data_IF_749835859223
#
_entry.id   IF_749835859223
#
_cell.length_a   1.000
_cell.length_b   1.000
_cell.length_c   1.000
_cell.angle_alpha   90.00
_cell.angle_beta   90.00
_cell.angle_gamma   90.00
#
_symmetry.space_group_name_H-M   'P 1'
#
loop_
_entity.id
_entity.type
_entity.pdbx_description
1 polymer ?
#
# COMPACT_ATOMS: atom_id res chain seq x y z
N UNK A 1 -34.74 -23.15 5.42
CA UNK A 1 -34.44 -21.90 4.75
C UNK A 1 -34.08 -20.80 5.18
N UNK A 2 -35.15 -20.18 6.35
CA UNK A 2 -35.19 -18.66 7.32
C UNK A 2 -33.38 -18.65 7.33
N UNK A 3 -32.55 -20.41 8.27
CA UNK A 3 -32.21 -20.08 8.82
C UNK A 3 -30.85 -19.98 7.70
N UNK A 4 -30.65 -20.59 6.57
CA UNK A 4 -29.85 -20.46 5.85
C UNK A 4 -29.72 -19.25 5.06
N UNK A 5 -31.14 -18.38 4.85
CA UNK A 5 -31.07 -17.50 4.53
C UNK A 5 -30.42 -16.32 5.59
N UNK A 6 -30.54 -16.42 6.75
CA UNK A 6 -30.07 -15.19 7.80
C UNK A 6 -28.56 -15.98 7.90
N UNK A 7 -28.28 -17.01 7.40
CA UNK A 7 -26.55 -17.08 7.71
C UNK A 7 -26.08 -16.25 6.84
N UNK A 8 -26.41 -16.41 5.41
CA UNK A 8 -25.63 -16.00 4.47
C UNK A 8 -25.91 -14.30 4.52
N UNK A 9 -26.99 -13.99 4.54
CA UNK A 9 -27.25 -12.19 4.76
C UNK A 9 -26.23 -11.74 5.86
N UNK A 10 -25.84 -13.04 7.19
CA UNK A 10 -25.02 -12.36 8.03
C UNK A 10 -23.40 -11.69 8.22
N UNK A 11 -22.92 -13.11 6.69
CA UNK A 11 -21.94 -13.58 6.22
C UNK A 11 -21.75 -12.14 5.13
N UNK A 12 -22.62 -11.97 4.37
CA UNK A 12 -22.67 -10.94 3.06
C UNK A 12 -22.21 -9.22 3.99
N UNK A 13 -23.29 -9.02 5.05
CA UNK A 13 -22.89 -8.00 5.89
C UNK A 13 -21.69 -7.63 6.60
N UNK A 14 -21.10 -8.70 6.95
CA UNK A 14 -19.65 -9.04 7.80
C UNK A 14 -18.75 -8.69 6.71
N UNK A 15 -18.96 -8.81 5.79
CA UNK A 15 -17.86 -8.47 4.44
C UNK A 15 -18.43 -6.78 3.85
N UNK A 16 -19.34 -6.76 3.67
CA UNK A 16 -19.84 -5.79 2.81
C UNK A 16 -19.69 -3.87 4.02
N UNK A 17 -19.50 -4.59 5.50
CA UNK A 17 -19.38 -3.43 6.49
C UNK A 17 -17.96 -2.63 6.49
N UNK A 18 -16.77 -3.31 6.30
CA UNK A 18 -15.55 -2.85 6.27
C UNK A 18 -15.39 -2.29 4.68
N UNK A 19 -16.74 -2.29 3.91
CA UNK A 19 -16.19 -1.62 2.63
C UNK A 19 -17.13 -0.39 2.33
N UNK A 20 -18.09 -0.01 3.16
CA UNK A 20 -18.80 1.45 3.58
C UNK A 20 -18.03 2.01 3.66
N UNK A 21 -16.67 2.38 4.69
CA UNK A 21 -16.40 3.71 4.76
C UNK A 21 -15.45 4.08 3.75
N UNK A 22 -15.21 3.33 2.59
CA UNK A 22 -14.58 3.26 1.57
C UNK A 22 -15.48 3.93 0.35
N UNK A 23 -16.59 3.32 0.45
CA UNK A 23 -17.40 3.96 -0.58
C UNK A 23 -18.03 5.38 -0.01
N UNK A 24 -18.27 6.03 1.06
CA UNK A 24 -18.71 7.03 1.69
C UNK A 24 -17.80 7.77 1.61
N UNK A 25 -16.59 7.69 1.56
CA UNK A 25 -15.25 8.69 1.08
C UNK A 25 -15.55 8.85 -0.48
N UNK A 26 -15.47 7.71 -0.74
CA UNK A 26 -15.96 8.40 -2.47
C UNK A 26 -16.98 8.99 -2.82
N UNK A 27 -18.08 8.92 -2.26
CA UNK A 27 -19.18 10.28 -1.80
C UNK A 27 -18.78 11.46 -1.62
N UNK A 28 -18.06 11.05 -0.29
CA UNK A 28 -17.67 12.66 0.20
C UNK A 28 -17.19 13.82 -0.84
N UNK A 29 -16.07 12.53 -1.74
CA UNK A 29 -15.30 12.89 -2.60
C UNK A 29 -16.03 13.71 -3.84
N UNK A 30 -16.72 12.78 -3.96
CA UNK A 30 -17.80 13.57 -5.41
C UNK A 30 -18.41 14.40 -5.10
N UNK A 31 -18.55 15.14 -3.70
CA UNK A 31 -19.51 16.06 -3.22
C UNK A 31 -18.89 17.59 -3.20
N UNK A 32 -17.43 16.66 -2.34
CA UNK A 32 -16.15 17.80 -2.53
C UNK A 32 -15.60 18.31 -3.84
N UNK A 33 -16.49 17.74 -4.86
CA UNK A 33 -15.88 18.39 -6.41
C UNK A 33 -16.50 19.04 -6.94
N UNK A 34 -18.03 19.42 -6.40
CA UNK A 34 -18.93 20.53 -6.60
C UNK A 34 -18.25 21.84 -6.42
N UNK A 35 -18.26 21.66 -5.32
CA UNK A 35 -18.09 23.28 -5.34
C UNK A 35 -16.58 23.79 -5.66
N UNK A 36 -15.49 22.65 -6.29
CA UNK A 36 -14.25 22.80 -6.76
C UNK A 36 -14.76 23.51 -8.50
N UNK A 37 -15.67 22.43 -8.75
CA UNK A 37 -16.13 22.69 -9.96
C UNK A 37 -16.69 24.11 -10.53
N UNK A 38 -17.76 24.65 -9.39
CA UNK A 38 -18.19 25.66 -9.55
C UNK A 38 -17.50 26.77 -9.33
N UNK A 39 -16.28 26.74 -8.86
CA UNK A 39 -15.12 28.22 -8.38
C UNK A 39 -14.27 28.12 -9.99
N UNK A 40 -14.08 26.90 -10.41
CA UNK A 40 -13.74 27.23 -11.66
C UNK A 40 -14.49 27.14 -12.94
N UNK A 41 -15.86 27.12 -12.86
CA UNK A 41 -16.94 27.45 -13.60
C UNK A 41 -16.69 28.87 -13.99
N UNK A 42 -16.57 29.75 -13.20
CA UNK A 42 -16.41 31.31 -12.81
C UNK A 42 -15.64 31.52 -14.18
N UNK A 43 -14.28 30.83 -14.29
CA UNK A 43 -12.97 31.40 -15.17
C UNK A 43 -13.09 30.56 -16.72
N UNK A 44 -13.16 29.07 -16.22
CA UNK A 44 -13.35 28.31 -17.39
C UNK A 44 -14.45 27.48 -18.30
N UNK A 45 -14.56 27.16 -19.52
CA UNK A 45 -15.66 26.59 -20.00
C UNK A 45 -16.36 25.31 -18.51
N UNK A 46 -17.38 24.64 -18.88
CA UNK A 46 -17.73 23.85 -18.00
C UNK A 46 -17.43 21.82 -18.10
N UNK A 47 -17.00 21.94 -19.61
CA UNK A 47 -15.94 20.85 -19.85
C UNK A 47 -14.48 21.07 -18.80
N UNK A 48 -14.01 22.25 -18.99
CA UNK A 48 -12.19 21.91 -18.74
C UNK A 48 -12.49 22.45 -16.68
N UNK A 49 -13.60 22.92 -16.55
CA UNK A 49 -14.15 22.86 -15.00
C UNK A 49 -13.91 21.81 -14.41
N UNK A 50 -14.82 20.50 -15.18
CA UNK A 50 -14.91 19.71 -15.06
C UNK A 50 -13.73 18.67 -14.49
N UNK A 51 -12.75 18.60 -15.62
CA UNK A 51 -12.38 18.10 -15.36
C UNK A 51 -11.20 18.14 -14.06
N UNK A 52 -10.81 19.49 -14.47
CA UNK A 52 -9.63 19.94 -13.17
C UNK A 52 -10.16 19.83 -11.78
N UNK A 53 -11.65 19.88 -11.58
CA UNK A 53 -12.45 19.20 -10.76
C UNK A 53 -12.08 18.39 -10.44
N UNK A 54 -12.33 17.57 -11.20
CA UNK A 54 -11.77 15.51 -10.84
C UNK A 54 -10.37 15.74 -10.74
N UNK A 55 -9.19 16.62 -11.39
CA UNK A 55 -7.94 15.76 -10.87
C UNK A 55 -7.59 16.43 -9.56
N UNK A 56 -8.16 17.55 -9.52
CA UNK A 56 -7.56 18.03 -8.23
C UNK A 56 -8.22 16.97 -6.96
N UNK A 57 -9.24 16.20 -6.85
CA UNK A 57 -9.01 15.17 -6.28
C UNK A 57 -8.21 14.10 -6.35
N UNK A 58 -8.42 13.75 -7.34
CA UNK A 58 -7.51 12.29 -7.45
C UNK A 58 -6.04 12.61 -7.67
N UNK A 59 -5.47 13.64 -7.92
CA UNK A 59 -3.98 14.07 -7.62
C UNK A 59 -3.45 13.68 -5.94
N UNK A 60 -4.21 14.31 -4.73
CA UNK A 60 -3.82 13.61 -3.70
C UNK A 60 -4.03 12.07 -3.50
N UNK A 61 -4.59 11.60 -3.67
CA UNK A 61 -4.63 10.07 -4.11
C UNK A 61 -3.57 9.36 -4.91
N UNK A 62 -3.33 9.91 -6.16
CA UNK A 62 -2.30 9.91 -7.12
C UNK A 62 -1.10 10.07 -6.18
N UNK A 63 -0.35 10.76 -5.10
CA UNK A 63 0.43 11.10 -4.96
C UNK A 63 1.33 10.33 -3.68
N UNK A 64 -0.27 10.05 -2.60
CA UNK A 64 0.23 9.14 -1.98
C UNK A 64 0.17 7.95 -2.25
N UNK A 65 -0.31 7.40 -3.31
CA UNK A 65 0.29 5.65 -4.40
C UNK A 65 1.14 5.96 -4.78
N UNK A 66 1.82 6.81 -5.02
CA UNK A 66 3.09 6.93 -5.88
C UNK A 66 4.27 6.95 -5.30
N UNK A 67 3.61 8.15 -3.69
CA UNK A 67 5.05 7.55 -2.77
C UNK A 67 5.21 6.48 -1.80
N UNK A 68 4.06 5.60 -1.88
CA UNK A 68 3.70 4.43 -0.92
C UNK A 68 4.67 3.19 -1.68
N UNK A 69 4.69 3.70 -3.47
CA UNK A 69 5.11 2.59 -4.13
C UNK A 69 6.69 2.78 -4.08
N UNK A 70 7.19 4.39 -4.11
CA UNK A 70 8.84 4.67 -4.06
C UNK A 70 9.14 4.14 -2.95
N UNK A 71 8.74 4.75 -1.88
CA UNK A 71 9.02 4.24 -0.06
C UNK A 71 8.96 2.64 -0.07
N UNK A 72 7.79 1.82 -0.15
CA UNK A 72 7.69 0.35 -0.70
C UNK A 72 9.14 -0.03 -1.19
N UNK A 73 9.71 0.16 -2.47
CA UNK A 73 10.92 -0.19 -3.38
C UNK A 73 11.69 0.24 -2.41
N UNK A 74 12.13 1.02 -1.90
CA UNK A 74 13.36 1.84 -1.13
C UNK A 74 13.17 0.70 0.21
N UNK A 75 12.56 0.90 0.96
CA UNK A 75 12.90 -0.43 1.75
C UNK A 75 12.82 -1.78 1.71
N UNK A 76 12.13 -2.09 0.12
CA UNK A 76 12.91 -3.65 -0.50
C UNK A 76 14.32 -3.65 -0.56
N UNK A 77 14.51 -2.75 -1.11
CA UNK A 77 16.13 -2.36 -1.25
C UNK A 77 17.59 -2.36 -0.11
N UNK A 78 16.69 -1.75 1.07
CA UNK A 78 17.24 -1.84 1.92
C UNK A 78 17.37 -3.23 2.64
N UNK A 79 16.44 -4.19 2.74
CA UNK A 79 16.14 -5.30 2.86
C UNK A 79 17.05 -6.44 2.26
N UNK A 80 17.13 -6.16 0.82
CA UNK A 80 18.48 -6.79 0.48
C UNK A 80 19.79 -6.42 0.83
N UNK A 81 20.32 -5.26 1.26
CA UNK A 81 21.25 -4.75 1.67
C UNK A 81 21.62 -5.15 3.00
N UNK A 82 20.70 -5.18 3.80
CA UNK A 82 20.78 -5.32 4.98
C UNK A 82 19.96 -6.40 6.13
N UNK A 83 19.69 -7.66 4.74
CA UNK A 83 19.70 -8.49 5.31
C UNK A 83 19.63 -9.55 6.69
N UNK A 84 21.21 -9.10 7.93
CA UNK A 84 20.95 -9.34 8.70
C UNK A 84 20.60 -8.70 10.00
N UNK A 85 20.39 -7.14 9.51
CA UNK A 85 19.67 -6.52 10.55
C UNK A 85 18.14 -6.72 10.58
N UNK A 86 18.00 -6.57 9.40
CA UNK A 86 16.18 -7.15 8.85
C UNK A 86 15.89 -8.70 9.63
N UNK A 87 16.43 -9.82 9.45
CA UNK A 87 16.30 -11.09 10.19
C UNK A 87 16.50 -11.22 11.58
N UNK A 88 17.12 -9.98 12.55
CA UNK A 88 17.50 -9.85 13.91
C UNK A 88 15.89 -9.31 14.10
N UNK A 89 15.52 -8.34 13.39
CA UNK A 89 14.23 -7.64 13.47
C UNK A 89 12.87 -8.44 13.80
N UNK A 90 13.08 -9.33 12.69
CA UNK A 90 12.00 -10.25 12.67
C UNK A 90 12.08 -11.44 13.72
N UNK A 91 13.30 -11.61 14.17
CA UNK A 91 13.36 -12.84 15.60
C UNK A 91 12.58 -12.10 16.82
N UNK A 92 13.02 -10.42 16.99
CA UNK A 92 13.25 -9.84 18.25
C UNK A 92 11.65 -9.67 17.92
N UNK A 93 10.83 -9.27 17.11
CA UNK A 93 9.61 -9.17 17.26
C UNK A 93 8.66 -10.29 17.36
N UNK A 94 9.52 -11.56 16.67
CA UNK A 94 8.66 -12.97 17.06
C UNK A 94 8.90 -13.36 19.11
N UNK A 95 10.56 -12.87 19.47
CA UNK A 95 10.48 -13.00 20.74
C UNK A 95 9.12 -11.92 21.52
N UNK A 96 8.46 -11.27 20.60
CA UNK A 96 7.72 -9.76 21.75
C UNK A 96 6.48 -10.62 21.78
N UNK A 97 6.11 -10.99 20.43
CA UNK A 97 5.01 -11.85 20.67
C UNK A 97 4.66 -13.30 21.31
N UNK A 98 5.79 -13.68 21.60
CA UNK A 98 6.03 -15.02 22.58
C UNK A 98 6.32 -16.27 21.49
N UNK A 99 6.55 -16.32 20.69
CA UNK A 99 6.46 -17.23 19.62
C UNK A 99 7.36 -18.25 20.14
N UNK A 100 6.84 -19.06 19.76
CA UNK A 100 7.73 -20.43 20.07
C UNK A 100 9.38 -20.67 19.59
N UNK A 101 10.40 -21.07 20.44
CA UNK A 101 11.63 -21.42 19.81
C UNK A 101 11.45 -22.33 18.56
N UNK A 102 11.14 -23.04 18.04
CA UNK A 102 11.19 -23.52 16.56
C UNK A 102 10.54 -22.48 15.78
N UNK A 103 9.67 -22.04 15.90
CA UNK A 103 9.01 -20.87 14.49
C UNK A 103 10.34 -20.26 14.57
N UNK A 104 11.07 -19.32 15.34
CA UNK A 104 12.22 -18.48 14.76
C UNK A 104 13.04 -19.04 14.71
N UNK A 105 13.82 -20.61 14.86
CA UNK A 105 14.71 -20.99 14.34
C UNK A 105 14.77 -21.42 13.08
N UNK A 106 13.32 -21.80 12.88
CA UNK A 106 13.08 -22.06 11.36
C UNK A 106 12.92 -21.05 10.49
N UNK A 107 12.67 -19.81 10.90
CA UNK A 107 12.78 -18.60 10.61
C UNK A 107 14.23 -17.95 10.53
N UNK A 108 14.95 -18.38 10.98
CA UNK A 108 16.51 -17.71 10.91
C UNK A 108 17.07 -18.82 9.78
N UNK A 109 16.57 -20.09 9.69
CA UNK A 109 17.06 -20.83 8.64
C UNK A 109 16.95 -20.22 7.36
N UNK A 110 15.49 -19.88 7.39
CA UNK A 110 14.67 -20.24 5.65
C UNK A 110 14.61 -18.79 5.14
N UNK A 111 14.97 -18.07 6.02
CA UNK A 111 14.55 -16.42 5.77
C UNK A 111 15.80 -16.14 4.47
N UNK A 112 17.08 -16.25 4.83
CA UNK A 112 18.44 -15.93 3.91
C UNK A 112 17.85 -16.31 2.39
N UNK A 113 17.70 -18.20 2.42
CA UNK A 113 17.10 -18.76 1.31
C UNK A 113 16.44 -18.27 0.80
N UNK A 114 15.35 -17.53 1.49
CA UNK A 114 14.13 -16.95 0.39
C UNK A 114 14.34 -15.88 0.10
N UNK A 115 15.01 -14.58 0.54
CA UNK A 115 15.62 -13.78 -0.21
C UNK A 115 16.54 -13.79 -0.87
N UNK A 116 17.32 -14.69 -0.82
CA UNK A 116 18.34 -14.81 -2.07
C UNK A 116 17.44 -15.21 -3.54
N UNK A 117 16.67 -15.95 -3.48
CA UNK A 117 16.00 -16.20 -4.61
C UNK A 117 15.36 -15.26 -5.10
N UNK A 118 14.92 -14.24 -3.97
CA UNK A 118 13.60 -13.32 -4.21
C UNK A 118 14.66 -12.07 -5.43
N UNK A 119 15.83 -12.10 -4.58
CA UNK A 119 17.17 -11.14 -5.21
C UNK A 119 17.08 -11.65 -6.72
N UNK A 120 17.53 -12.98 -6.69
CA UNK A 120 17.51 -13.61 -8.33
C UNK A 120 16.75 -13.28 -9.47
N UNK A 121 15.23 -12.54 -8.89
CA UNK A 121 13.92 -11.96 -9.91
C UNK A 121 14.56 -11.01 -10.09
N UNK A 122 15.09 -9.47 -9.31
CA UNK A 122 14.95 -8.53 -9.40
C UNK A 122 16.25 -7.88 -9.60
N UNK A 123 17.53 -8.38 -10.69
CA UNK A 123 18.57 -7.72 -11.38
C UNK A 123 18.72 -6.26 -11.86
N UNK A 124 16.99 -5.94 -12.11
CA UNK A 124 17.28 -4.51 -12.25
C UNK A 124 17.31 -3.27 -11.75
N UNK A 125 16.74 -3.41 -10.00
CA UNK A 125 16.80 -2.65 -9.32
C UNK A 125 17.73 -2.30 -8.17
N UNK A 126 19.13 -3.27 -8.07
CA UNK A 126 19.80 -2.82 -7.13
C UNK A 126 21.12 -2.24 -8.03
N UNK A 127 21.17 -2.32 -9.22
CA UNK A 127 22.50 -1.48 -9.95
C UNK A 127 21.75 0.14 -9.66
N UNK A 128 20.22 0.54 -9.66
CA UNK A 128 19.83 2.36 -10.20
C UNK A 128 20.81 3.04 -8.83
N UNK A 129 20.24 2.58 -7.54
CA UNK A 129 21.55 2.86 -6.58
C UNK A 129 22.50 3.57 -6.64
N UNK A 130 23.40 2.13 -7.00
CA UNK A 130 24.74 2.19 -7.00
C UNK A 130 25.20 3.67 -7.70
N UNK A 131 24.43 3.87 -9.21
CA UNK A 131 24.30 5.02 -9.97
C UNK A 131 24.32 6.38 -9.40
N UNK A 132 23.43 6.45 -8.31
CA UNK A 132 22.78 7.59 -7.70
C UNK A 132 24.29 8.05 -6.63
N UNK A 133 24.77 6.89 -5.99
CA UNK A 133 25.85 7.63 -5.16
C UNK A 133 27.28 7.92 -5.88
N UNK A 134 27.34 7.45 -7.10
CA UNK A 134 28.33 7.96 -8.07
C UNK A 134 28.25 9.68 -8.65
N UNK A 135 26.91 9.93 -8.36
CA UNK A 135 26.96 11.83 -9.01
C UNK A 135 26.52 12.24 -7.73
N UNK A 136 27.28 12.53 -7.06
CA UNK A 136 27.40 13.28 -5.57
C UNK A 136 29.11 13.34 -5.24
#
# INVERSE_FOLDING_TARGET
MILIFLVILAFLSYFLIPLLPSIVLGFVFAYVARPIKKWFEREYDRRVSAIIATAVVITPIALIFIFGIIEAINQFVWILNNLESFQNAIIELLRNIGAPEFIRDYIAMSLPDFIERFRGLLPSFADVERTKDLMI
#
